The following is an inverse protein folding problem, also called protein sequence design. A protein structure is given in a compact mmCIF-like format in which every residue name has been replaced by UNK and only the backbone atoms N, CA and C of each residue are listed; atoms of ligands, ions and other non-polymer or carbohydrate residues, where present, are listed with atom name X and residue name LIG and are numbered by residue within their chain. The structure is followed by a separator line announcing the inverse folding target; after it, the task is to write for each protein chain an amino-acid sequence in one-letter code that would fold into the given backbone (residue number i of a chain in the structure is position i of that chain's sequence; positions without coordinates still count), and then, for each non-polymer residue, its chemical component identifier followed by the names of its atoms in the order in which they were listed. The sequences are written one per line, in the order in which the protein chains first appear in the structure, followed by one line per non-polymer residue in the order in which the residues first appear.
data_IF_382435376851
#
_entry.id   IF_382435376851
#
_cell.length_a   1.000
_cell.length_b   1.000
_cell.length_c   1.000
_cell.angle_alpha   90.00
_cell.angle_beta   90.00
_cell.angle_gamma   90.00
#
_symmetry.space_group_name_H-M   'P 1'
#
loop_
_entity.id
_entity.type
_entity.pdbx_description
1 polymer ?
#
# COMPACT_ATOMS: atom_id res chain seq x y z
N UNK A 1 -17.47 -16.07 -8.25
CA UNK A 1 -19.16 -17.56 -8.16
C UNK A 1 -18.10 -19.05 -7.85
N UNK A 2 -17.08 -19.41 -8.15
CA UNK A 2 -16.63 -20.80 -7.72
C UNK A 2 -16.11 -21.05 -6.49
N UNK A 3 -15.57 -19.60 -5.90
CA UNK A 3 -15.79 -19.71 -4.51
C UNK A 3 -16.52 -19.93 -3.45
N UNK A 4 -18.13 -18.64 -4.01
CA UNK A 4 -19.22 -19.18 -3.30
C UNK A 4 -19.79 -20.95 -3.52
N UNK A 5 -19.80 -21.25 -4.56
CA UNK A 5 -20.07 -22.33 -5.13
C UNK A 5 -19.54 -23.62 -3.54
N UNK A 6 -18.36 -23.30 -3.52
CA UNK A 6 -16.96 -24.22 -2.66
C UNK A 6 -17.67 -23.86 -1.81
N UNK A 7 -17.89 -22.33 -0.96
CA UNK A 7 -18.33 -22.34 0.59
C UNK A 7 -19.77 -22.74 0.87
N UNK A 8 -20.79 -22.66 -0.24
CA UNK A 8 -22.01 -23.15 -0.27
C UNK A 8 -21.77 -24.93 0.06
N UNK A 9 -21.24 -25.51 -0.51
CA UNK A 9 -21.26 -27.34 -0.10
C UNK A 9 -20.64 -27.61 1.05
N UNK A 10 -19.36 -26.91 1.40
CA UNK A 10 -18.89 -26.79 2.99
C UNK A 10 -19.76 -26.17 4.03
N UNK A 11 -20.89 -26.44 3.75
CA UNK A 11 -21.72 -24.78 4.70
C UNK A 11 -21.52 -23.92 5.45
N UNK A 12 -20.53 -22.88 4.48
CA UNK A 12 -19.74 -21.82 4.84
C UNK A 12 -20.66 -21.09 4.57
N UNK A 13 -20.69 -19.79 5.30
CA UNK A 13 -21.50 -18.30 4.34
C UNK A 13 -20.38 -17.69 3.26
N UNK A 14 -21.23 -17.34 2.12
CA UNK A 14 -20.57 -16.46 1.34
C UNK A 14 -20.34 -15.63 1.59
N UNK A 15 -19.08 -15.32 0.20
CA UNK A 15 -18.08 -13.92 0.54
C UNK A 15 -18.27 -12.87 -0.57
N UNK A 16 -18.18 -11.66 -0.15
CA UNK A 16 -18.12 -10.55 -1.22
C UNK A 16 -17.34 -9.67 -0.97
N UNK A 17 -16.25 -8.75 -1.57
CA UNK A 17 -15.61 -7.72 -1.12
C UNK A 17 -16.91 -6.74 -1.01
N UNK A 18 -16.06 -5.61 -0.15
CA UNK A 18 -16.68 -4.65 -0.76
C UNK A 18 -16.46 -3.61 -1.40
N UNK A 19 -17.04 -2.80 -1.81
CA UNK A 19 -16.68 -1.49 -2.71
C UNK A 19 -15.43 -1.01 -2.31
N UNK A 20 -14.99 -0.34 -1.15
CA UNK A 20 -13.88 -0.06 -0.94
C UNK A 20 -12.79 -0.76 -0.23
N UNK A 21 -12.91 -2.57 -0.19
CA UNK A 21 -11.97 -3.38 -0.55
C UNK A 21 -11.21 -4.02 -1.79
N UNK A 22 -12.10 -3.86 -2.54
CA UNK A 22 -11.89 -4.19 -4.28
C UNK A 22 -12.59 -3.60 -5.55
N UNK A 23 -12.10 -3.45 -6.23
CA UNK A 23 -12.27 -3.54 -7.98
C UNK A 23 -13.49 -4.43 -8.11
N UNK A 24 -13.52 -5.61 -7.90
CA UNK A 24 -14.38 -6.77 -7.87
C UNK A 24 -15.42 -6.36 -7.32
N UNK A 25 -15.48 -5.90 -5.67
CA UNK A 25 -16.45 -5.37 -5.18
C UNK A 25 -17.57 -4.38 -5.75
N UNK A 26 -17.28 -3.58 -6.01
CA UNK A 26 -17.43 -2.35 -6.80
C UNK A 26 -18.16 -2.86 -8.70
N UNK A 27 -17.75 -4.24 -9.12
CA UNK A 27 -17.89 -4.57 -10.46
C UNK A 27 -19.27 -5.36 -10.44
N UNK A 28 -19.23 -6.12 -9.36
CA UNK A 28 -20.70 -7.34 -8.35
C UNK A 28 -21.53 -6.55 -8.32
N UNK A 29 -21.17 -5.38 -7.36
CA UNK A 29 -22.45 -4.18 -6.39
C UNK A 29 -23.06 -3.30 -7.69
N UNK A 30 -22.23 -3.00 -8.73
CA UNK A 30 -22.83 -2.31 -9.81
C UNK A 30 -24.01 -3.44 -10.47
N UNK A 31 -23.28 -4.36 -10.99
CA UNK A 31 -23.95 -5.30 -11.27
C UNK A 31 -25.15 -6.13 -10.73
N UNK A 32 -25.63 -5.77 -9.41
CA UNK A 32 -26.10 -6.57 -8.97
C UNK A 32 -27.88 -5.52 -8.61
N UNK A 33 -27.22 -4.13 -8.52
CA UNK A 33 -27.80 -2.76 -8.00
C UNK A 33 -28.56 -2.44 -9.13
N UNK A 34 -27.63 -2.08 -10.59
CA UNK A 34 -28.07 -1.37 -11.27
C UNK A 34 -28.57 -1.93 -13.00
N UNK A 35 -27.73 -3.60 -13.06
CA UNK A 35 -27.84 -4.22 -14.07
C UNK A 35 -27.20 -3.42 -15.23
N UNK A 36 -27.43 -4.28 -16.36
CA UNK A 36 -26.48 -3.68 -17.55
C UNK A 36 -27.90 -3.79 -18.59
N UNK A 37 -27.74 -2.56 -19.52
CA UNK A 37 -28.60 -2.86 -20.69
C UNK A 37 -27.21 -2.73 -22.03
N UNK A 38 -26.28 -2.82 -21.37
CA UNK A 38 -24.75 -2.50 -22.68
C UNK A 38 -24.08 -2.78 -21.59
N UNK A 39 -22.63 -3.78 -22.21
CA UNK A 39 -21.60 -4.02 -22.00
C UNK A 39 -21.45 -3.59 -20.20
N UNK A 40 -21.11 -4.05 -19.18
CA UNK A 40 -20.64 -3.46 -18.15
C UNK A 40 -18.83 -2.80 -18.38
N UNK A 41 -18.51 -1.54 -18.53
CA UNK A 41 -16.90 -1.23 -18.44
C UNK A 41 -16.67 -0.59 -17.50
N UNK A 42 -15.56 -1.26 -16.88
CA UNK A 42 -15.05 -1.17 -15.57
C UNK A 42 -14.05 0.52 -15.66
N UNK A 43 -13.36 0.79 -16.47
CA UNK A 43 -12.91 2.18 -16.58
C UNK A 43 -13.61 3.49 -16.59
N UNK A 44 -14.81 3.16 -16.80
CA UNK A 44 -16.17 4.29 -16.67
C UNK A 44 -16.42 4.73 -15.10
N UNK A 45 -16.32 3.00 -14.68
CA UNK A 45 -16.95 3.16 -13.30
C UNK A 45 -16.33 4.49 -11.96
N UNK A 46 -16.88 5.59 -11.76
CA UNK A 46 -16.54 5.76 -10.50
C UNK A 46 -16.20 5.11 -9.18
N UNK A 47 -15.51 4.44 -9.03
CA UNK A 47 -14.77 4.13 -7.63
C UNK A 47 -14.16 5.12 -7.12
N UNK A 48 -15.09 5.53 -5.81
CA UNK A 48 -14.88 7.04 -4.96
C UNK A 48 -13.54 6.62 -4.15
N UNK A 49 -13.62 5.36 -3.67
CA UNK A 49 -11.97 4.55 -3.33
C UNK A 49 -10.79 4.94 -4.13
N UNK A 50 -10.55 5.21 -5.39
CA UNK A 50 -9.71 5.14 -5.64
C UNK A 50 -8.10 5.28 -5.10
N UNK A 51 -7.98 5.82 -4.32
CA UNK A 51 -6.76 6.14 -3.87
C UNK A 51 -6.24 4.83 -2.98
N UNK A 52 -7.27 4.04 -2.32
CA UNK A 52 -7.32 2.89 -1.67
C UNK A 52 -6.82 1.57 -2.65
N UNK A 53 -7.73 1.52 -3.62
CA UNK A 53 -8.11 0.65 -4.71
C UNK A 53 -6.86 0.62 -5.35
N UNK A 54 -5.58 0.59 -5.46
CA UNK A 54 -4.51 0.37 -6.01
C UNK A 54 -3.82 -0.75 -7.21
N UNK A 55 -3.97 -1.15 -7.92
CA UNK A 55 -2.82 -2.29 -8.17
C UNK A 55 -1.75 -2.36 -7.46
N UNK A 56 -0.61 -1.99 -7.03
CA UNK A 56 -0.10 -2.10 -6.37
C UNK A 56 0.08 -2.58 -4.41
N UNK A 57 -1.56 -2.51 -4.56
CA UNK A 57 -1.66 -2.55 -2.91
C UNK A 57 -2.86 -3.65 -2.85
N UNK A 58 -3.12 -4.59 -3.99
CA UNK A 58 -3.86 -5.23 -4.09
C UNK A 58 -3.63 -6.77 -3.31
N UNK A 59 -3.10 -7.09 -3.25
CA UNK A 59 -1.96 -8.22 -1.88
C UNK A 59 -2.36 -7.58 -0.65
N UNK A 60 -2.47 -6.80 -0.15
CA UNK A 60 -2.19 -6.27 1.25
C UNK A 60 -3.46 -5.71 1.51
N UNK A 61 -4.92 -5.54 0.57
CA UNK A 61 -6.17 -5.72 0.72
C UNK A 61 -6.76 -7.35 1.08
N UNK A 62 -6.56 -8.03 0.18
CA UNK A 62 -7.36 -9.33 -0.43
C UNK A 62 -6.63 -10.54 0.25
N UNK A 63 -5.31 -10.77 0.01
CA UNK A 63 -4.36 -12.23 0.48
C UNK A 63 -4.75 -12.87 1.86
N UNK A 64 -5.06 -12.05 3.09
CA UNK A 64 -5.29 -12.13 3.95
C UNK A 64 -7.18 -12.88 4.05
N UNK A 65 -7.59 -12.38 3.26
CA UNK A 65 -9.44 -12.93 3.44
C UNK A 65 -8.88 -13.96 2.31
N UNK A 66 -8.05 -13.95 1.11
CA UNK A 66 -7.86 -15.07 0.41
C UNK A 66 -7.01 -16.34 0.99
N UNK A 67 -6.28 -16.46 1.93
CA UNK A 67 -6.26 -16.88 3.00
C UNK A 67 -6.76 -18.05 4.23
N UNK A 68 -8.17 -17.04 4.63
CA UNK A 68 -9.30 -17.48 5.14
C UNK A 68 -10.07 -17.90 4.36
N UNK A 69 -10.33 -17.57 2.68
CA UNK A 69 -11.50 -18.44 2.33
C UNK A 69 -10.40 -19.92 1.76
N UNK A 70 -9.24 -19.82 2.01
CA UNK A 70 -8.57 -21.43 1.31
C UNK A 70 -8.12 -21.63 0.24
N UNK A 71 -8.18 -19.82 -0.38
CA UNK A 71 -7.51 -19.53 -2.12
C UNK A 71 -6.20 -19.17 -2.08
N UNK A 72 -5.58 -19.00 -1.02
CA UNK A 72 -4.41 -18.72 -1.12
C UNK A 72 -2.96 -19.66 -0.23
N UNK A 73 -2.27 -20.79 -0.66
CA UNK A 73 -1.17 -21.26 -0.60
C UNK A 73 -0.27 -20.70 0.42
N UNK A 74 0.30 -21.56 1.10
CA UNK A 74 1.50 -21.38 2.10
C UNK A 74 2.65 -20.87 1.42
N UNK A 75 2.91 -21.12 0.38
CA UNK A 75 3.97 -20.57 -0.19
C UNK A 75 3.27 -19.03 -0.94
N UNK A 76 2.90 -18.40 -1.03
CA UNK A 76 2.31 -17.50 -1.43
C UNK A 76 1.65 -16.41 -0.15
N UNK A 77 1.16 -17.25 0.90
CA UNK A 77 1.13 -16.63 1.91
C UNK A 77 2.38 -16.76 3.49
N UNK A 78 3.47 -17.51 2.63
CA UNK A 78 4.49 -17.06 3.44
C UNK A 78 5.02 -15.39 3.04
N UNK A 79 5.28 -15.92 1.58
CA UNK A 79 5.73 -14.95 0.70
C UNK A 79 5.28 -13.24 0.83
N UNK A 80 3.72 -13.26 1.17
CA UNK A 80 3.06 -12.07 1.59
C UNK A 80 3.46 -11.62 3.46
N UNK A 81 3.35 -12.52 4.19
CA UNK A 81 4.33 -11.99 5.25
C UNK A 81 5.06 -11.25 5.42
N UNK A 82 6.23 -12.13 4.76
CA UNK A 82 7.32 -11.46 5.01
C UNK A 82 7.45 -10.04 4.06
N UNK A 83 6.96 -9.96 3.24
CA UNK A 83 6.62 -8.77 2.69
C UNK A 83 5.96 -7.79 3.40
N UNK A 84 5.00 -8.05 4.22
CA UNK A 84 4.07 -7.04 4.95
C UNK A 84 5.40 -6.78 6.80
N UNK A 85 5.87 -7.99 6.84
CA UNK A 85 6.70 -7.72 8.23
C UNK A 85 8.13 -6.63 7.86
N UNK A 86 8.07 -7.01 6.46
CA UNK A 86 9.84 -5.89 5.84
C UNK A 86 8.85 -4.53 5.37
N UNK A 87 7.69 -4.57 5.05
CA UNK A 87 7.15 -3.26 5.04
C UNK A 87 6.85 -2.15 6.69
N UNK A 88 6.35 -3.42 7.58
CA UNK A 88 6.11 -2.31 8.82
C UNK A 88 7.35 -2.10 9.33
N UNK A 89 8.42 -3.16 9.75
CA UNK A 89 9.59 -2.90 10.03
C UNK A 89 10.20 -2.08 9.72
N UNK A 90 10.38 -1.65 8.37
CA UNK A 90 11.39 -0.35 7.45
C UNK A 90 10.40 1.23 8.24
N UNK A 91 9.04 1.22 7.95
CA UNK A 91 8.87 2.11 8.61
C UNK A 91 8.52 2.59 10.22
N UNK A 92 8.66 1.49 10.70
CA UNK A 92 8.87 1.83 12.08
C UNK A 92 10.75 2.51 12.14
N UNK A 93 11.40 2.06 11.48
CA UNK A 93 12.93 2.56 11.42
C UNK A 93 12.79 3.27 10.95
N UNK A 94 12.37 4.06 9.73
CA UNK A 94 12.08 5.34 9.63
C UNK A 94 11.29 6.60 10.04
N UNK A 95 10.48 6.09 11.15
CA UNK A 95 9.92 6.75 12.01
C UNK A 95 10.65 7.20 13.36
N UNK A 96 11.75 6.13 13.65
CA UNK A 96 12.41 6.63 14.93
C UNK A 96 13.88 6.74 14.27
N UNK A 97 14.24 6.80 12.89
CA UNK A 97 15.38 7.36 12.53
C UNK A 97 15.14 8.80 12.17
N UNK A 98 16.68 9.56 13.18
CA UNK A 98 16.15 11.43 13.16
C UNK A 98 17.22 11.60 12.08
N UNK A 99 17.28 12.78 11.93
CA UNK A 99 18.48 13.46 11.68
C UNK A 99 18.34 14.82 11.55
N UNK A 100 19.67 15.27 12.34
CA UNK A 100 19.53 16.74 13.07
C UNK A 100 20.38 17.41 11.71
N UNK A 101 20.47 18.65 11.90
CA UNK A 101 21.47 19.42 10.61
C UNK A 101 22.89 19.14 10.89
N UNK A 102 23.61 18.95 11.74
CA UNK A 102 24.54 18.44 12.03
C UNK A 102 25.23 16.84 11.86
N UNK A 103 24.27 15.98 11.19
CA UNK A 103 24.18 14.98 10.97
C UNK A 103 25.32 14.54 9.81
N UNK A 104 26.17 13.33 9.29
CA UNK A 104 27.23 13.73 8.08
C UNK A 104 26.81 13.20 6.95
N UNK A 105 25.30 12.59 7.26
CA UNK A 105 24.60 12.32 5.39
C UNK A 105 23.83 13.65 5.13
N UNK A 106 24.12 14.61 5.89
CA UNK A 106 23.58 15.92 5.54
C UNK A 106 24.06 16.69 4.26
N UNK A 107 25.35 16.65 4.30
CA UNK A 107 25.36 17.07 3.34
C UNK A 107 25.06 16.33 1.58
N UNK A 108 25.02 15.03 1.77
CA UNK A 108 24.55 14.04 0.57
C UNK A 108 23.41 14.64 0.04
N UNK A 109 22.61 14.20 1.63
CA UNK A 109 21.13 14.83 1.77
C UNK A 109 20.42 16.38 0.82
N UNK A 110 21.14 17.06 1.14
CA UNK A 110 20.79 18.61 0.99
C UNK A 110 21.14 18.99 -0.64
N UNK A 111 22.22 18.15 -1.27
CA UNK A 111 21.98 18.34 -2.99
C UNK A 111 21.19 17.32 -3.69
N UNK A 112 20.47 16.82 -2.43
CA UNK A 112 19.51 16.28 -3.12
C UNK A 112 17.61 17.45 -3.12
N UNK A 113 17.40 17.29 -1.85
CA UNK A 113 16.45 18.60 -1.45
C UNK A 113 16.48 19.99 -1.71
N UNK A 114 15.04 20.48 -2.09
CA UNK A 114 15.29 21.63 -2.66
C UNK A 114 15.33 23.06 -1.42
N UNK A 115 15.10 22.52 -0.09
CA UNK A 115 15.26 22.67 0.98
C UNK A 115 15.96 22.20 1.80
N UNK A 116 17.04 22.15 2.51
CA UNK A 116 18.01 21.91 3.13
C UNK A 116 17.26 21.60 4.72
N UNK A 117 18.07 20.53 5.29
CA UNK A 117 17.57 20.24 6.57
C UNK A 117 18.19 21.43 7.71
N UNK A 118 17.08 22.50 7.96
CA UNK A 118 17.91 23.20 8.68
C UNK A 118 16.97 23.04 10.58
N UNK A 119 16.36 22.02 10.93
CA UNK A 119 16.09 21.35 11.86
C UNK A 119 15.91 19.39 11.82
N UNK A 120 15.98 19.36 12.65
CA UNK A 120 15.47 17.22 12.95
C UNK A 120 14.54 17.41 12.16
N UNK A 121 14.44 16.10 12.07
CA UNK A 121 13.49 15.49 10.83
C UNK A 121 14.06 14.24 10.79
N UNK A 122 12.61 13.09 10.74
CA UNK A 122 12.56 11.41 10.36
C UNK A 122 12.71 11.78 9.28
N UNK A 123 13.63 10.54 9.16
CA UNK A 123 13.41 9.61 7.70
C UNK A 123 12.53 9.12 6.44
N UNK A 124 10.78 9.18 7.33
CA UNK A 124 10.13 9.21 7.10
C UNK A 124 9.48 10.28 6.69
N UNK A 125 9.66 11.92 7.35
CA UNK A 125 9.17 13.04 6.92
C UNK A 125 9.85 13.43 5.90
N UNK A 126 11.66 12.90 5.27
CA UNK A 126 12.50 13.39 4.42
C UNK A 126 11.48 12.27 3.23
N UNK A 127 11.44 11.61 3.42
CA UNK A 127 10.56 10.55 2.11
C UNK A 127 8.84 11.13 1.87
N UNK A 128 8.44 11.64 2.54
CA UNK A 128 7.53 12.42 2.42
C UNK A 128 7.35 13.92 1.37
N UNK A 129 8.75 13.94 1.24
CA UNK A 129 8.93 15.30 0.55
C UNK A 129 9.03 14.73 -1.26
N UNK A 130 8.05 15.29 -2.14
CA UNK A 130 7.75 15.09 -3.39
C UNK A 130 9.34 14.65 -4.25
N UNK A 131 10.16 15.56 -3.87
CA UNK A 131 11.40 15.35 -4.90
C UNK A 131 12.59 14.20 -3.78
N UNK A 132 12.12 13.20 -2.75
CA UNK A 132 13.08 12.42 -2.38
C UNK A 132 12.12 11.19 -2.54
N UNK A 133 12.81 10.12 -3.44
CA UNK A 133 12.65 8.77 -3.11
C UNK A 133 13.36 7.69 -1.89
N UNK A 134 12.41 6.80 -1.91
CA UNK A 134 13.31 5.63 -0.77
C UNK A 134 14.47 5.45 -1.18
N UNK A 135 14.48 4.81 -2.30
CA UNK A 135 15.34 4.24 -2.97
C UNK A 135 16.94 5.15 -3.09
N UNK A 136 16.51 6.67 -3.67
CA UNK A 136 17.69 7.35 -3.09
C UNK A 136 18.29 8.04 -2.19
N UNK A 137 17.01 7.67 -0.98
CA UNK A 137 17.59 8.33 0.67
C UNK A 137 18.57 6.78 0.89
N UNK A 138 18.23 5.72 0.59
CA UNK A 138 19.08 4.51 1.09
C UNK A 138 20.07 4.18 0.32
N UNK A 139 20.49 5.29 -0.65
CA UNK A 139 21.81 5.25 -1.26
C UNK A 139 22.66 5.71 -0.48
N UNK A 140 22.25 6.83 0.36
CA UNK A 140 22.96 7.76 1.20
C UNK A 140 23.96 6.97 2.36
N UNK A 141 25.04 6.95 2.62
CA UNK A 141 26.08 6.59 3.94
C UNK A 141 25.04 7.05 5.10
N UNK A 142 24.92 6.26 6.07
CA UNK A 142 24.47 6.30 7.44
C UNK A 142 23.21 5.98 7.07
N UNK A 143 22.61 6.19 6.43
CA UNK A 143 21.19 6.14 6.18
C UNK A 143 20.23 4.75 5.48
N UNK A 144 21.29 4.41 4.59
CA UNK A 144 21.22 2.92 4.35
C UNK A 144 21.62 1.62 4.85
N UNK A 145 21.44 0.52 4.49
CA UNK A 145 21.11 -0.16 3.16
C UNK A 145 19.36 0.00 3.60
N UNK A 146 18.71 0.24 2.43
CA UNK A 146 17.24 -0.09 2.44
C UNK A 146 16.89 -1.82 2.48
N UNK A 147 15.67 -1.55 2.17
CA UNK A 147 14.50 -3.07 1.61
C UNK A 147 15.42 -3.51 0.38
N UNK A 148 15.61 -4.94 0.50
CA UNK A 148 15.71 -6.04 -0.86
C UNK A 148 14.98 -6.09 -1.65
N UNK A 149 13.76 -6.62 -1.01
CA UNK A 149 12.31 -6.48 -1.94
C UNK A 149 12.08 -5.17 -2.79
N UNK A 150 12.07 -4.90 -3.80
CA UNK A 150 11.28 -3.94 -4.42
C UNK A 150 9.82 -3.72 -4.41
N UNK A 151 8.77 -4.75 -3.73
CA UNK A 151 7.64 -4.28 -4.03
C UNK A 151 7.98 -4.13 -2.41
N UNK A 152 8.22 -4.61 -1.41
CA UNK A 152 8.23 -3.94 -0.23
C UNK A 152 8.87 -2.19 -0.25
N UNK A 153 9.53 -2.04 -0.78
CA UNK A 153 10.30 -0.86 -0.86
C UNK A 153 9.63 -0.12 -1.58
N UNK A 154 9.08 0.02 -2.50
CA UNK A 154 7.74 0.74 -3.25
C UNK A 154 6.87 0.85 -2.01
N UNK A 155 6.30 -0.09 -1.94
CA UNK A 155 4.95 -0.01 -0.81
C UNK A 155 5.30 0.89 0.04
N UNK A 156 6.46 0.79 0.99
CA UNK A 156 6.87 1.47 1.99
C UNK A 156 7.06 3.27 1.24
N UNK A 157 7.51 3.52 0.65
CA UNK A 157 7.36 4.93 -0.10
C UNK A 157 6.07 5.00 -0.56
N UNK A 158 4.78 4.68 -1.36
CA UNK A 158 3.61 4.61 -1.36
C UNK A 158 2.82 4.87 -0.29
N UNK A 159 3.17 4.37 0.68
CA UNK A 159 2.33 4.35 1.96
C UNK A 159 2.80 5.73 2.80
N UNK A 160 3.78 6.44 2.82
CA UNK A 160 4.38 7.30 3.42
C UNK A 160 4.02 8.09 2.55
N UNK A 161 4.27 8.63 1.30
CA UNK A 161 3.85 9.63 0.63
C UNK A 161 2.01 9.77 0.21
N UNK A 162 1.46 8.68 0.38
CA UNK A 162 -0.05 8.58 0.01
C UNK A 162 -0.52 8.65 1.15
N UNK A 163 -0.25 8.51 3.13
CA UNK A 163 -0.90 8.78 4.16
C UNK A 163 -1.96 9.93 4.24
N UNK A 164 -1.33 10.93 4.26
CA UNK A 164 -2.22 12.13 4.44
C UNK A 164 -3.77 12.26 3.35
N UNK A 165 -3.09 11.84 1.73
CA UNK A 165 -4.30 11.86 1.07
C UNK A 165 -5.42 10.91 1.57
N UNK A 166 -4.53 9.68 1.86
CA UNK A 166 -5.86 8.68 2.05
C UNK A 166 -6.61 8.32 3.51
N UNK A 167 -5.64 9.45 4.39
CA UNK A 167 -6.85 10.23 5.26
C UNK A 167 -7.68 11.00 5.16
N UNK A 168 -7.57 11.89 4.60
CA UNK A 168 -8.76 12.89 4.11
C UNK A 168 -9.43 12.32 3.22
N UNK A 169 -9.39 11.22 2.23
CA UNK A 169 -10.13 10.43 1.62
C UNK A 169 -11.31 9.74 2.44
N UNK A 170 -10.84 9.25 3.42
CA UNK A 170 -11.60 8.47 4.61
C UNK A 170 -12.86 9.50 5.50
N UNK A 171 -12.38 11.00 5.52
CA UNK A 171 -13.12 11.61 6.03
C UNK A 171 -14.33 12.21 5.11
N UNK A 172 -13.59 11.94 4.06
CA UNK A 172 -15.25 12.92 3.22
C UNK A 172 -15.86 11.80 2.37
N UNK A 173 -15.78 10.64 3.06
CA UNK A 173 -16.56 9.35 2.53
C UNK A 173 -17.46 8.79 3.71
#
# INVERSE_FOLDING_TARGET
AGMNAALQVQGRECWTPRRDEAYVGVLIDDLATMGTQEPYRMFTSRAEYRLLLREDNADLRLTAKGRELGLVDDVRWAAFNTKVEAIETERQRLRSQWIHPGHAAVEALNLKLKNPVSREHSLEELVRRPEVTYAELMKISDLGPGLEDPQAAEQVEIQIKYAGYIERQKDEI
#
